data_IF_059863657675
#
_entry.id   IF_059863657675
#
_cell.length_a   1.000
_cell.length_b   1.000
_cell.length_c   1.000
_cell.angle_alpha   90.00
_cell.angle_beta   90.00
_cell.angle_gamma   90.00
#
_symmetry.space_group_name_H-M   'P 1'
#
loop_
_entity.id
_entity.type
_entity.pdbx_description
1 polymer ?
#
# COMPACT_ATOMS: atom_id res chain seq x y z
N UNK A 1 8.54 -19.95 -4.98
CA UNK A 1 8.82 -19.56 -6.24
C UNK A 1 7.93 -18.13 -6.08
N UNK A 2 8.12 -17.13 -6.13
CA UNK A 2 7.01 -15.85 -5.42
C UNK A 2 6.21 -15.45 -7.04
N UNK A 3 5.30 -15.08 -7.45
CA UNK A 3 4.87 -14.17 -8.65
C UNK A 3 4.52 -13.13 -8.27
N UNK A 4 4.78 -12.15 -9.21
CA UNK A 4 5.14 -10.69 -9.14
C UNK A 4 4.08 -10.01 -10.44
N UNK A 5 3.13 -9.85 -10.58
CA UNK A 5 2.24 -9.29 -11.04
C UNK A 5 2.23 -7.38 -11.48
N UNK A 6 2.98 -6.71 -12.28
CA UNK A 6 2.78 -5.31 -13.17
C UNK A 6 1.45 -4.95 -13.38
N UNK A 7 0.60 -4.43 -12.44
CA UNK A 7 -0.85 -4.23 -13.04
C UNK A 7 -0.64 -2.68 -12.97
N UNK A 8 -1.24 -2.19 -14.14
CA UNK A 8 -1.60 0.09 -14.35
C UNK A 8 -3.12 -0.08 -14.53
N UNK A 9 -3.07 0.86 -13.89
CA UNK A 9 -4.30 1.78 -14.80
C UNK A 9 -4.39 2.23 -16.25
N UNK A 10 -5.49 2.16 -17.08
CA UNK A 10 -5.61 2.74 -18.53
C UNK A 10 -6.19 3.97 -17.90
N UNK A 11 -6.14 5.26 -19.45
CA UNK A 11 -7.04 6.20 -19.31
C UNK A 11 -8.14 6.02 -18.77
N UNK A 12 -9.30 4.79 -18.91
CA UNK A 12 -10.45 4.89 -18.73
C UNK A 12 -10.78 4.33 -17.26
N UNK A 13 -9.41 4.07 -16.20
CA UNK A 13 -9.31 4.24 -14.81
C UNK A 13 -9.43 2.50 -14.74
N UNK A 14 -8.87 1.62 -16.00
CA UNK A 14 -9.30 -0.17 -15.67
C UNK A 14 -7.97 -0.63 -15.59
N UNK A 15 -8.39 -1.61 -14.65
CA UNK A 15 -7.11 -2.45 -14.35
C UNK A 15 -6.39 -3.69 -15.93
N UNK A 16 -5.07 -3.24 -15.82
CA UNK A 16 -4.65 -3.93 -17.13
C UNK A 16 -3.31 -4.57 -16.70
N UNK A 17 -3.21 -5.54 -16.68
CA UNK A 17 -1.39 -7.04 -16.73
C UNK A 17 -0.86 -6.12 -17.77
N UNK A 18 0.23 -5.31 -17.12
CA UNK A 18 1.18 -4.74 -17.82
C UNK A 18 2.30 -6.31 -18.20
N UNK A 19 2.77 -7.00 -16.95
CA UNK A 19 3.74 -8.27 -17.51
C UNK A 19 3.38 -8.61 -15.91
N UNK A 20 4.73 -9.82 -15.65
CA UNK A 20 4.71 -10.62 -14.87
C UNK A 20 6.19 -11.00 -14.49
N UNK A 21 6.55 -11.07 -13.33
CA UNK A 21 8.00 -11.93 -13.23
C UNK A 21 7.79 -13.19 -12.00
N UNK A 22 8.49 -14.13 -12.66
CA UNK A 22 8.61 -15.09 -11.35
C UNK A 22 10.19 -15.39 -10.84
N UNK A 23 10.03 -15.08 -9.49
CA UNK A 23 10.95 -14.74 -9.07
C UNK A 23 11.90 -15.93 -7.79
N UNK A 24 13.06 -16.13 -7.64
CA UNK A 24 13.97 -17.20 -6.64
C UNK A 24 13.19 -16.66 -5.42
N UNK A 25 13.10 -15.70 -5.13
CA UNK A 25 12.95 -15.08 -3.20
C UNK A 25 12.38 -13.67 -3.35
N UNK A 26 12.36 -13.60 -2.05
CA UNK A 26 11.63 -12.24 -2.01
C UNK A 26 13.13 -11.38 -1.28
N UNK A 27 13.94 -11.02 -2.39
CA UNK A 27 15.32 -10.75 -1.62
C UNK A 27 15.18 -9.35 -2.29
N UNK A 28 16.53 -8.28 -1.84
CA UNK A 28 16.96 -7.13 -2.75
C UNK A 28 17.30 -7.00 -3.68
N UNK A 29 18.39 -8.16 -4.25
CA UNK A 29 19.03 -8.33 -5.45
C UNK A 29 17.86 -9.31 -6.31
N UNK A 30 17.01 -9.79 -5.99
CA UNK A 30 16.06 -10.06 -6.97
C UNK A 30 15.11 -9.44 -7.30
N UNK A 31 14.64 -8.17 -6.27
CA UNK A 31 14.08 -7.51 -6.88
C UNK A 31 14.48 -6.11 -7.24
N UNK A 32 15.87 -5.74 -7.53
CA UNK A 32 16.42 -5.07 -7.99
C UNK A 32 16.34 -5.54 -9.66
N UNK A 33 17.28 -6.67 -9.67
CA UNK A 33 16.72 -7.47 -11.16
C UNK A 33 15.53 -7.14 -11.89
N UNK A 34 14.72 -7.97 -11.25
CA UNK A 34 13.29 -8.00 -11.72
C UNK A 34 12.82 -6.29 -12.37
N UNK A 35 12.86 -5.72 -11.41
CA UNK A 35 12.86 -3.89 -11.80
C UNK A 35 13.53 -3.21 -12.82
N UNK A 36 15.03 -3.87 -13.10
CA UNK A 36 15.70 -3.34 -14.06
C UNK A 36 15.29 -3.77 -15.45
N UNK A 37 14.72 -5.51 -15.15
CA UNK A 37 14.46 -5.99 -16.58
C UNK A 37 13.23 -5.39 -16.78
N UNK A 38 12.41 -4.75 -16.13
CA UNK A 38 11.17 -4.59 -16.61
C UNK A 38 11.31 -3.04 -16.61
N UNK A 39 12.15 -2.41 -16.13
CA UNK A 39 12.64 -1.31 -17.18
C UNK A 39 13.33 -0.89 -18.63
N UNK A 40 13.76 -2.37 -18.64
CA UNK A 40 14.48 -2.47 -20.49
C UNK A 40 13.59 -2.72 -21.38
N UNK A 41 12.00 -3.67 -20.65
CA UNK A 41 11.23 -3.99 -21.29
C UNK A 41 10.21 -2.76 -21.48
N UNK A 42 10.55 -1.61 -20.91
CA UNK A 42 9.65 -0.84 -20.91
C UNK A 42 10.39 0.38 -21.73
N UNK A 43 11.56 0.23 -22.45
CA UNK A 43 12.49 1.14 -23.33
C UNK A 43 13.33 2.26 -22.44
N UNK A 44 13.31 2.08 -21.07
CA UNK A 44 13.65 2.90 -20.09
C UNK A 44 12.80 3.87 -19.69
N UNK A 45 11.86 3.85 -19.69
CA UNK A 45 11.17 4.60 -19.51
C UNK A 45 10.37 4.12 -18.09
N UNK A 46 10.49 4.92 -16.90
CA UNK A 46 10.10 4.71 -15.26
C UNK A 46 8.75 4.75 -14.93
N UNK A 47 7.99 4.26 -14.41
CA UNK A 47 6.43 4.77 -13.96
C UNK A 47 6.61 6.11 -13.08
N UNK A 48 5.27 6.66 -13.48
CA UNK A 48 5.38 8.33 -12.59
C UNK A 48 4.92 7.68 -11.36
N UNK A 49 4.32 6.53 -10.66
CA UNK A 49 4.28 5.81 -9.49
C UNK A 49 4.22 4.85 -9.45
N UNK A 50 4.62 4.18 -8.16
CA UNK A 50 4.69 2.44 -7.99
C UNK A 50 3.61 2.33 -6.57
N UNK A 51 3.04 1.45 -6.41
CA UNK A 51 1.79 1.01 -5.62
C UNK A 51 2.64 -0.41 -4.75
N UNK A 52 3.10 -0.58 -3.96
CA UNK A 52 3.96 -1.43 -3.50
C UNK A 52 3.20 -2.07 -2.17
N UNK A 53 3.53 -3.62 -1.66
CA UNK A 53 3.26 -3.79 -0.02
C UNK A 53 4.20 -2.66 0.70
N UNK A 54 4.14 -3.12 1.87
CA UNK A 54 4.69 -2.70 3.22
C UNK A 54 6.11 -3.36 3.49
N UNK A 55 7.24 -3.22 2.51
CA UNK A 55 8.23 -4.02 2.51
C UNK A 55 9.46 -2.89 2.31
N UNK A 56 10.36 -2.54 3.21
CA UNK A 56 11.31 -1.80 3.57
C UNK A 56 12.66 -1.82 2.46
N UNK A 57 12.96 -3.18 1.95
CA UNK A 57 14.36 -3.67 1.31
C UNK A 57 12.87 -2.77 -0.09
N UNK A 58 12.12 -3.73 -0.57
CA UNK A 58 11.16 -3.15 -1.94
C UNK A 58 11.28 -1.82 -2.29
N UNK A 59 11.07 -0.98 -1.05
CA UNK A 59 11.24 0.73 -0.98
C UNK A 59 12.30 1.28 -1.43
N UNK A 60 13.96 0.66 -0.78
CA UNK A 60 15.07 0.66 -1.35
C UNK A 60 15.53 0.56 -2.64
N UNK A 61 14.79 -0.38 -2.85
CA UNK A 61 15.16 -1.56 -4.38
C UNK A 61 14.50 -0.25 -5.98
N UNK A 62 13.42 0.29 -5.13
CA UNK A 62 12.45 1.04 -5.96
C UNK A 62 13.19 2.29 -6.11
N UNK A 63 13.73 2.71 -5.11
CA UNK A 63 14.52 4.09 -4.99
C UNK A 63 15.60 4.13 -5.59
N UNK A 64 16.25 2.56 -5.73
CA UNK A 64 17.41 2.43 -6.10
C UNK A 64 17.28 2.83 -8.33
N UNK A 65 16.09 1.80 -8.25
CA UNK A 65 15.95 1.86 -9.92
C UNK A 65 15.30 2.68 -10.71
N UNK A 66 14.18 3.05 -9.67
CA UNK A 66 13.75 4.40 -10.35
C UNK A 66 13.12 5.73 -9.24
N UNK A 67 14.65 6.11 -9.35
CA UNK A 67 14.60 7.47 -8.03
C UNK A 67 13.87 8.33 -8.56
N UNK A 68 13.35 9.02 -9.39
CA UNK A 68 12.35 9.60 -9.98
C UNK A 68 10.62 9.20 -9.49
N UNK A 69 10.06 8.16 -9.53
CA UNK A 69 8.71 7.23 -9.27
C UNK A 69 8.47 7.39 -8.01
N UNK A 70 7.18 8.23 -7.93
CA UNK A 70 6.54 7.94 -6.67
C UNK A 70 5.99 6.82 -6.20
N UNK A 71 6.76 6.54 -4.94
CA UNK A 71 6.70 5.27 -4.36
C UNK A 71 4.96 5.18 -3.23
N UNK A 72 4.09 4.62 -3.39
CA UNK A 72 3.19 4.42 -2.11
C UNK A 72 3.00 3.17 -1.71
N UNK A 73 2.42 2.52 -0.86
CA UNK A 73 2.39 1.38 -0.09
C UNK A 73 0.70 1.32 -0.24
N UNK A 74 0.50 0.10 -0.72
CA UNK A 74 -0.98 -0.72 -1.04
C UNK A 74 -1.70 -0.14 -0.11
N UNK A 75 -2.82 0.38 -0.69
CA UNK A 75 -4.46 0.56 0.45
C UNK A 75 -4.39 -0.87 0.90
N UNK A 76 -4.92 -1.52 0.33
CA UNK A 76 -5.37 -2.61 0.23
C UNK A 76 -4.91 -3.42 1.24
N UNK A 77 -3.38 -3.62 1.27
CA UNK A 77 -2.00 -4.67 2.33
C UNK A 77 -2.63 -3.85 3.75
N UNK A 78 -2.43 -2.39 3.33
CA UNK A 78 -2.65 -1.59 4.89
C UNK A 78 -3.94 -2.17 5.41
N UNK A 79 -5.00 -2.31 4.79
CA UNK A 79 -6.60 -2.15 5.64
C UNK A 79 -6.45 -3.71 5.87
N UNK A 80 -5.99 -4.39 5.38
CA UNK A 80 -6.02 -6.06 5.43
C UNK A 80 -5.13 -6.55 6.82
N UNK A 81 -3.81 -5.52 6.80
CA UNK A 81 -3.04 -5.52 8.27
C UNK A 81 -3.35 -4.74 9.61
N UNK A 82 -4.82 -3.91 9.26
CA UNK A 82 -5.13 -3.36 10.67
C UNK A 82 -5.68 -4.23 11.71
N UNK A 83 -7.05 -4.85 11.05
CA UNK A 83 -7.30 -5.22 12.17
C UNK A 83 -6.57 -6.94 12.42
N UNK A 84 -5.25 -7.34 12.31
CA UNK A 84 -4.08 -8.39 12.75
C UNK A 84 -3.62 -7.58 13.91
N UNK A 85 -3.18 -6.09 13.61
CA UNK A 85 -2.98 -4.99 14.83
C UNK A 85 -3.47 -4.98 16.09
N UNK A 86 -5.25 -5.21 16.02
CA UNK A 86 -5.94 -4.63 16.68
C UNK A 86 -6.38 -5.43 17.78
N UNK A 87 -5.29 -6.43 17.98
CA UNK A 87 -5.70 -7.52 18.74
C UNK A 87 -6.71 -7.37 19.96
N UNK A 88 -7.77 -8.16 21.05
CA UNK A 88 -8.12 -7.93 21.80
C UNK A 88 -9.10 -7.00 22.37
N UNK A 89 -8.99 -5.49 21.24
CA UNK A 89 -10.03 -4.41 21.46
C UNK A 89 -11.84 -5.44 21.24
N UNK A 90 -12.45 -4.69 22.33
CA UNK A 90 -14.07 -5.49 22.37
C UNK A 90 -14.39 -4.74 20.99
N UNK A 91 -14.02 -3.63 20.26
CA UNK A 91 -14.84 -2.41 19.48
C UNK A 91 -14.11 -2.89 18.18
N UNK A 92 -13.60 -3.89 17.80
CA UNK A 92 -12.28 -4.15 16.66
C UNK A 92 -13.69 -4.18 15.17
N UNK A 93 -14.71 -4.46 15.36
CA UNK A 93 -15.83 -4.36 14.23
C UNK A 93 -15.84 -2.64 13.95
N UNK A 94 -16.38 -1.99 14.74
CA UNK A 94 -17.02 -0.43 14.79
C UNK A 94 -15.85 0.12 14.08
N UNK A 95 -14.53 0.14 14.80
CA UNK A 95 -12.92 0.53 14.69
C UNK A 95 -12.76 -0.06 13.23
N UNK A 96 -13.03 -0.87 12.52
CA UNK A 96 -12.81 -1.67 11.37
C UNK A 96 -13.37 -0.86 10.27
N UNK A 97 -15.22 -0.80 10.54
CA UNK A 97 -15.62 -0.05 9.55
C UNK A 97 -15.57 1.38 9.52
N UNK A 98 -15.39 2.31 11.04
CA UNK A 98 -14.90 3.40 10.73
C UNK A 98 -13.92 3.81 9.94
N UNK A 99 -13.07 3.04 10.24
CA UNK A 99 -11.48 2.78 9.68
C UNK A 99 -11.90 3.03 8.02
N UNK A 100 -12.56 2.05 7.61
CA UNK A 100 -13.12 1.61 6.57
C UNK A 100 -13.75 3.16 5.61
N UNK A 101 -14.26 3.64 6.33
CA UNK A 101 -15.10 5.19 5.85
C UNK A 101 -13.84 6.23 6.17
N UNK A 102 -13.44 6.33 6.39
CA UNK A 102 -12.44 7.45 6.86
C UNK A 102 -11.50 7.32 5.52
N UNK A 103 -11.21 5.90 5.36
CA UNK A 103 -10.12 5.80 4.19
C UNK A 103 -10.66 6.12 2.62
N UNK A 104 -11.78 5.28 2.34
CA UNK A 104 -12.68 5.32 0.98
C UNK A 104 -13.32 6.12 0.96
N UNK A 105 -13.77 7.07 1.91
CA UNK A 105 -14.82 7.92 1.39
C UNK A 105 -14.28 9.55 1.63
N UNK A 106 -13.04 9.33 2.12
CA UNK A 106 -12.47 11.18 2.22
C UNK A 106 -11.95 10.99 0.79
N UNK A 107 -12.13 12.27 0.22
CA UNK A 107 -11.55 12.94 -1.37
C UNK A 107 -10.62 13.79 -1.49
N UNK A 108 -10.16 14.64 -0.24
CA UNK A 108 -8.88 14.82 -0.03
C UNK A 108 -8.15 14.64 0.92
N UNK A 109 -7.01 15.27 0.87
CA UNK A 109 -6.24 14.77 2.17
C UNK A 109 -6.63 16.07 3.44
N UNK A 110 -7.16 16.92 3.21
CA UNK A 110 -7.47 17.80 4.33
C UNK A 110 -8.91 17.06 5.27
N UNK A 111 -9.69 16.25 4.22
CA UNK A 111 -11.19 15.30 4.61
C UNK A 111 -10.56 13.88 5.18
N UNK A 112 -9.78 13.42 4.59
CA UNK A 112 -8.88 12.40 5.40
C UNK A 112 -8.41 13.02 6.77
N UNK A 113 -7.48 13.91 6.93
CA UNK A 113 -7.22 14.30 8.56
C UNK A 113 -8.02 14.58 9.20
N UNK A 114 -9.26 15.42 8.86
CA UNK A 114 -10.04 15.77 9.78
C UNK A 114 -10.95 14.45 10.34
N UNK A 115 -11.49 13.52 9.25
CA UNK A 115 -11.85 12.36 9.72
C UNK A 115 -11.49 11.42 10.36
N UNK A 116 -10.34 11.21 9.94
CA UNK A 116 -9.16 10.24 10.74
C UNK A 116 -9.07 11.01 12.40
N UNK A 117 -8.96 12.24 12.54
CA UNK A 117 -8.76 12.41 13.80
C UNK A 117 -10.10 12.38 14.72
N UNK A 118 -11.46 12.71 13.44
CA UNK A 118 -12.90 12.63 14.33
C UNK A 118 -12.66 11.33 14.57
N UNK A 119 -12.42 10.45 14.23
CA UNK A 119 -12.42 8.39 14.46
C UNK A 119 -11.44 8.48 15.67
N UNK A 120 -10.50 8.55 15.86
CA UNK A 120 -9.38 8.43 16.55
C UNK A 120 -10.14 9.42 17.97
N UNK A 121 -10.83 10.46 18.28
CA UNK A 121 -11.00 11.21 19.57
C UNK A 121 -12.52 9.90 19.61
N UNK A 122 -13.46 9.63 19.10
CA UNK A 122 -14.62 8.91 19.58
C UNK A 122 -14.12 7.03 20.25
N UNK A 123 -12.62 7.03 19.54
CA UNK A 123 -12.47 5.53 20.50
C UNK A 123 -11.26 5.50 21.48
N UNK A 124 -11.17 6.95 21.62
CA UNK A 124 -9.72 7.37 22.52
C UNK A 124 -10.41 6.98 23.92
N UNK A 125 -11.55 7.20 24.00
CA UNK A 125 -12.46 6.53 25.15
C UNK A 125 -12.64 5.31 25.46
N UNK A 126 -12.37 4.33 24.99
CA UNK A 126 -12.16 3.02 25.46
C UNK A 126 -10.98 2.43 25.77
N UNK A 127 -9.79 3.23 25.46
CA UNK A 127 -8.97 2.93 26.73
C UNK A 127 -8.86 3.36 28.01
N UNK A 128 -9.69 4.31 28.28
CA UNK A 128 -9.85 4.57 29.53
C UNK A 128 -11.26 3.94 30.59
N UNK A 129 -11.88 3.17 30.13
CA UNK A 129 -12.58 2.04 30.77
C UNK A 129 -11.45 0.36 31.76
N UNK A 130 -10.14 0.90 31.28
CA UNK A 130 -9.46 -0.18 31.30
C UNK A 130 -8.78 -0.34 32.95
N UNK A 131 -9.14 0.19 33.93
CA UNK A 131 -8.37 0.37 35.13
C UNK A 131 -9.41 0.22 36.28
#
# INVERSE_FOLDING_TARGET
>A
MPFVPFVGVNHNGQSMLFGCGLISSEDTNTFVWLFTKWLECMHGCPPSGIITDQDRAMQNDIQLVFPNTKHRWCLWHIMKKVPEKMGGLTDKDEVSASLHDVVYDSQTGEEFEFTWSSMLQSFSHIQSARH
#
